data_IF_537710237658
#
_entry.id   IF_537710237658
#
_cell.length_a   1.000
_cell.length_b   1.000
_cell.length_c   1.000
_cell.angle_alpha   90.00
_cell.angle_beta   90.00
_cell.angle_gamma   90.00
#
_symmetry.space_group_name_H-M   'P 1'
#
loop_
_entity.id
_entity.type
_entity.pdbx_description
1 polymer ?
#
# COMPACT_ATOMS: atom_id res chain seq x y z
N UNK A 1 -18.85 -11.72 16.34
CA UNK A 1 -18.22 -10.46 16.42
C UNK A 1 -19.51 -9.27 14.82
N UNK A 2 -19.66 -8.10 15.27
CA UNK A 2 -20.82 -7.91 14.07
C UNK A 2 -19.94 -7.67 12.70
N UNK A 3 -20.76 -7.58 11.44
CA UNK A 3 -19.73 -7.46 9.96
C UNK A 3 -18.67 -6.57 10.57
N UNK A 4 -19.25 -5.21 10.47
CA UNK A 4 -18.62 -3.93 10.20
C UNK A 4 -17.27 -4.12 10.98
N UNK A 5 -17.01 -4.61 12.32
CA UNK A 5 -16.18 -4.70 13.27
C UNK A 5 -15.12 -5.66 12.40
N UNK A 6 -15.32 -6.68 11.63
CA UNK A 6 -14.54 -7.58 10.59
C UNK A 6 -13.96 -6.85 9.69
N UNK A 7 -15.06 -5.98 8.68
CA UNK A 7 -14.38 -5.21 7.73
C UNK A 7 -13.32 -4.28 8.41
N UNK A 8 -13.40 -3.43 9.49
CA UNK A 8 -12.63 -3.11 9.69
C UNK A 8 -11.52 -3.28 10.18
N UNK A 9 -11.37 -4.40 11.25
CA UNK A 9 -9.98 -5.46 11.88
C UNK A 9 -9.59 -5.69 10.18
N UNK A 10 -9.82 -6.16 9.38
CA UNK A 10 -9.36 -7.02 8.31
C UNK A 10 -8.51 -5.49 7.65
N UNK A 11 -9.30 -4.19 7.02
CA UNK A 11 -8.64 -2.74 6.33
C UNK A 11 -7.61 -2.55 7.48
N UNK A 12 -7.52 -2.96 9.10
CA UNK A 12 -6.56 -2.65 9.86
C UNK A 12 -5.52 -3.30 9.70
N UNK A 13 -5.71 -4.86 9.25
CA UNK A 13 -4.52 -5.73 9.11
C UNK A 13 -3.95 -5.18 7.59
N UNK A 14 -4.11 -4.54 6.45
CA UNK A 14 -3.94 -4.54 5.51
C UNK A 14 -2.95 -3.18 5.50
N UNK A 15 -3.56 -2.47 6.15
CA UNK A 15 -2.57 -1.19 6.38
C UNK A 15 -1.48 -1.08 7.05
N UNK A 16 -1.80 -2.34 8.02
CA UNK A 16 -0.02 -2.55 8.56
C UNK A 16 0.32 -3.09 7.98
N UNK A 17 0.24 -3.91 7.27
CA UNK A 17 1.01 -4.58 6.00
C UNK A 17 1.80 -3.54 5.02
N UNK A 18 0.77 -2.82 4.63
CA UNK A 18 1.08 -1.42 3.81
C UNK A 18 2.41 -0.88 4.33
N UNK A 19 2.64 -0.47 5.63
CA UNK A 19 3.44 -0.18 6.68
C UNK A 19 4.63 -0.78 6.73
N UNK A 20 4.82 -1.90 7.03
CA UNK A 20 6.18 -2.80 6.54
C UNK A 20 6.48 -2.58 4.94
N UNK A 21 5.59 -3.06 4.16
CA UNK A 21 5.99 -2.74 2.76
C UNK A 21 6.57 -1.65 2.28
N UNK A 22 5.99 -0.45 2.84
CA UNK A 22 6.79 0.77 2.65
C UNK A 22 7.95 1.20 3.19
N UNK A 23 8.27 0.43 4.53
CA UNK A 23 9.70 0.60 5.46
C UNK A 23 10.10 -0.45 4.55
N UNK A 24 10.12 -1.56 3.93
CA UNK A 24 11.35 -2.29 3.23
C UNK A 24 11.78 -1.88 2.39
N UNK A 25 10.61 -0.99 1.29
CA UNK A 25 10.65 -0.01 0.07
C UNK A 25 12.05 0.70 0.24
N UNK A 26 11.42 1.47 1.14
CA UNK A 26 12.53 2.34 1.73
C UNK A 26 14.65 1.98 2.56
N UNK A 27 14.19 0.45 3.00
CA UNK A 27 15.08 0.03 3.32
C UNK A 27 16.22 -0.32 1.96
N UNK A 28 15.45 -0.66 1.05
CA UNK A 28 16.18 -1.34 -0.14
C UNK A 28 16.96 0.18 -0.69
N UNK A 29 15.84 0.65 -0.63
CA UNK A 29 16.64 2.53 -1.55
C UNK A 29 17.60 3.05 -0.58
N UNK A 30 17.67 2.90 0.67
CA UNK A 30 18.62 3.50 1.89
C UNK A 30 20.04 2.71 1.76
N UNK A 31 20.09 1.13 1.05
CA UNK A 31 21.28 0.07 0.51
C UNK A 31 21.78 0.20 -0.69
N UNK A 32 21.10 1.27 -1.67
CA UNK A 32 21.77 1.65 -2.91
C UNK A 32 23.04 2.06 -2.63
N UNK A 33 23.80 1.20 -2.60
CA UNK A 33 25.33 1.34 -3.24
C UNK A 33 25.40 1.36 -4.77
N UNK A 34 26.52 2.26 -5.40
CA UNK A 34 26.97 2.70 -6.72
C UNK A 34 27.73 1.26 -7.16
N UNK A 35 26.34 0.55 -8.55
CA UNK A 35 27.44 -0.72 -8.55
C UNK A 35 25.97 -1.68 -9.16
N UNK A 36 26.40 -2.87 -9.43
CA UNK A 36 25.67 -4.14 -10.59
C UNK A 36 24.60 -4.42 -9.40
N UNK A 37 24.32 -4.19 -8.56
CA UNK A 37 23.17 -4.82 -7.54
C UNK A 37 22.18 -3.10 -7.25
N UNK A 38 22.27 -2.09 -8.22
CA UNK A 38 20.94 -1.20 -7.83
C UNK A 38 19.94 -2.07 -8.95
N UNK A 39 20.36 -2.76 -10.19
CA UNK A 39 18.70 -2.75 -10.70
C UNK A 39 17.92 -4.22 -9.68
N UNK A 40 18.19 -5.16 -8.89
CA UNK A 40 17.80 -5.48 -7.90
C UNK A 40 17.80 -4.82 -6.64
N UNK A 41 17.78 -4.10 -6.08
CA UNK A 41 17.27 -3.12 -5.02
C UNK A 41 15.80 -2.35 -5.56
N UNK A 42 16.10 -2.14 -6.88
CA UNK A 42 14.95 -1.16 -7.71
C UNK A 42 13.85 -1.90 -7.90
N UNK A 43 14.04 -3.57 -8.59
CA UNK A 43 13.14 -4.53 -8.23
C UNK A 43 12.89 -4.42 -7.42
N UNK A 44 12.93 -4.64 -6.07
CA UNK A 44 12.15 -4.81 -4.74
C UNK A 44 11.79 -3.83 -4.12
N UNK A 45 12.31 -2.30 -4.37
CA UNK A 45 11.42 -1.62 -4.05
C UNK A 45 10.08 -1.35 -5.10
N UNK A 46 10.29 -1.79 -6.65
CA UNK A 46 8.98 -1.77 -7.22
C UNK A 46 7.85 -2.72 -6.72
N UNK A 47 8.37 -4.21 -6.14
CA UNK A 47 7.33 -5.04 -5.56
C UNK A 47 6.51 -4.78 -4.30
N UNK A 48 7.87 -4.16 -3.41
CA UNK A 48 6.92 -3.61 -1.98
C UNK A 48 6.46 -2.12 -1.93
N UNK A 49 6.60 -1.59 -3.09
CA UNK A 49 5.90 -0.50 -3.48
C UNK A 49 4.04 -0.96 -4.21
N UNK A 50 4.50 -2.07 -4.99
CA UNK A 50 3.58 -2.44 -5.45
C UNK A 50 2.73 -3.48 -4.66
N UNK A 51 3.13 -4.52 -3.36
CA UNK A 51 2.17 -4.69 -2.80
C UNK A 51 1.64 -3.55 -1.81
N UNK A 52 2.32 -2.91 -1.07
CA UNK A 52 1.47 -1.55 -0.29
C UNK A 52 0.50 -1.05 -0.79
N UNK A 53 0.15 -0.98 -2.58
CA UNK A 53 -0.58 -0.53 -3.48
C UNK A 53 -1.85 -1.38 -3.69
N UNK A 54 -1.73 -2.78 -3.50
CA UNK A 54 -2.53 -4.08 -3.22
C UNK A 54 -3.26 -3.90 -2.08
N UNK A 55 -2.84 -3.78 -0.78
CA UNK A 55 -3.06 -3.98 0.18
C UNK A 55 -3.89 -2.98 1.20
N UNK A 56 -3.73 -1.54 -0.15
CA UNK A 56 -4.40 -0.33 0.36
C UNK A 56 -6.08 -0.48 -0.52
N UNK A 57 -5.90 -1.50 -1.70
CA UNK A 57 -6.84 -1.67 -2.57
C UNK A 57 -7.96 -3.01 -2.02
N UNK A 58 -7.15 -3.76 -1.11
CA UNK A 58 -7.96 -4.83 -1.01
C UNK A 58 -8.54 -4.19 0.72
N UNK A 59 -8.23 -3.33 1.45
CA UNK A 59 -8.56 -2.88 2.54
C UNK A 59 -9.89 -2.15 1.89
N UNK A 60 -10.11 -1.01 0.60
CA UNK A 60 -11.97 -0.96 0.50
C UNK A 60 -12.48 -1.55 0.03
N UNK A 61 -12.01 -2.48 -1.08
CA UNK A 61 -12.67 -3.84 -1.43
C UNK A 61 -13.84 -4.53 0.08
N UNK A 62 -13.50 -4.85 0.77
CA UNK A 62 -14.22 -5.06 1.82
C UNK A 62 -15.26 -4.67 2.14
N UNK A 63 -14.95 -3.04 2.12
CA UNK A 63 -16.81 -2.42 2.44
C UNK A 63 -17.58 -2.68 1.42
N UNK A 64 -17.21 -2.91 0.10
CA UNK A 64 -18.28 -3.09 -1.04
C UNK A 64 -18.76 -4.71 -0.78
N UNK A 65 -18.36 -5.31 -0.15
CA UNK A 65 -18.93 -6.68 0.02
C UNK A 65 -20.17 -6.84 1.11
N UNK A 66 -20.12 -5.65 2.08
CA UNK A 66 -20.84 -5.60 3.70
C UNK A 66 -21.69 -4.65 3.75
N UNK A 67 -22.84 -4.56 4.25
CA UNK A 67 -23.48 -3.53 4.93
C UNK A 67 -22.67 -2.30 6.21
N UNK A 68 -21.62 -1.72 5.79
CA UNK A 68 -20.93 -0.93 7.02
C UNK A 68 -21.66 0.53 7.18
N UNK A 69 -21.62 1.21 8.23
CA UNK A 69 -22.31 2.60 8.32
C UNK A 69 -21.52 3.50 7.05
N UNK A 70 -22.33 3.92 6.68
CA UNK A 70 -22.44 4.84 5.30
C UNK A 70 -21.28 6.51 5.64
N UNK A 71 -21.10 6.83 6.85
CA UNK A 71 -20.06 7.44 7.07
C UNK A 71 -18.96 7.20 7.74
N UNK A 72 -18.77 5.90 8.11
CA UNK A 72 -17.37 5.37 8.26
C UNK A 72 -16.44 4.47 7.40
N UNK A 73 -18.03 3.90 5.85
CA UNK A 73 -17.28 3.57 4.63
C UNK A 73 -16.57 4.95 3.95
N UNK A 74 -17.47 6.17 3.98
CA UNK A 74 -16.87 7.20 3.39
C UNK A 74 -15.69 7.50 3.87
N UNK A 75 -15.64 7.55 5.35
CA UNK A 75 -14.54 8.44 5.97
C UNK A 75 -13.16 7.13 5.92
N UNK A 76 -13.27 5.91 6.06
CA UNK A 76 -12.36 5.11 5.79
C UNK A 76 -11.84 5.33 4.05
N UNK A 77 -12.57 4.92 3.22
CA UNK A 77 -12.20 5.09 1.68
C UNK A 77 -11.73 6.26 1.28
N UNK A 78 -11.66 7.10 1.95
CA UNK A 78 -11.36 8.53 1.67
C UNK A 78 -9.63 8.35 1.68
N UNK A 79 -9.66 8.19 3.25
CA UNK A 79 -8.11 7.99 3.26
C UNK A 79 -7.22 7.06 2.74
N UNK A 80 -7.93 6.42 2.56
CA UNK A 80 -7.41 4.58 1.49
C UNK A 80 -6.84 5.34 0.42
N UNK A 81 -7.77 5.93 -0.25
CA UNK A 81 -7.61 6.19 -1.52
C UNK A 81 -6.89 7.37 -2.13
N UNK A 82 -6.75 8.46 -0.72
CA UNK A 82 -6.04 9.52 -0.63
C UNK A 82 -4.02 8.85 -0.58
N UNK A 83 -3.98 7.50 0.27
CA UNK A 83 -2.84 7.02 0.53
C UNK A 83 -2.40 6.02 -1.02
N UNK A 84 -3.65 5.41 -1.71
CA UNK A 84 -3.17 4.91 -3.17
C UNK A 84 -2.83 5.51 -3.72
N UNK A 85 -3.80 7.10 -3.96
CA UNK A 85 -3.05 7.99 -5.04
C UNK A 85 -1.83 8.71 -4.75
N UNK A 86 -0.94 8.49 -3.20
CA UNK A 86 0.16 8.83 -3.45
C UNK A 86 1.42 7.28 -3.50
N UNK A 87 1.12 6.26 -3.15
CA UNK A 87 1.33 5.02 -3.85
C UNK A 87 1.76 4.63 -4.62
N UNK A 88 0.60 4.73 -5.29
CA UNK A 88 0.46 4.59 -7.18
C UNK A 88 1.63 5.81 -7.64
N UNK A 89 1.41 7.36 -7.39
CA UNK A 89 2.36 8.15 -7.60
C UNK A 89 3.85 7.64 -7.62
N UNK A 90 4.51 7.40 -6.28
CA UNK A 90 5.49 6.67 -6.37
C UNK A 90 5.92 5.35 -7.17
N UNK A 91 4.95 4.69 -7.43
CA UNK A 91 5.38 3.26 -8.22
C UNK A 91 5.28 3.72 -9.39
N UNK A 92 4.63 5.01 -9.70
CA UNK A 92 5.26 5.59 -11.49
C UNK A 92 6.48 6.34 -11.52
N UNK A 93 6.67 7.03 -10.37
CA UNK A 93 7.94 7.77 -10.14
C UNK A 93 8.99 6.96 -10.13
N UNK A 94 9.10 5.54 -9.76
CA UNK A 94 9.91 4.56 -9.89
C UNK A 94 10.16 3.44 -10.94
N UNK A 95 9.35 3.53 -11.65
CA UNK A 95 8.95 2.97 -12.98
C UNK A 95 10.05 3.47 -14.15
N UNK A 96 9.76 4.73 -13.52
CA UNK A 96 10.39 5.97 -14.93
C UNK A 96 11.73 6.28 -14.43
N UNK A 97 12.38 5.98 -13.14
CA UNK A 97 13.78 5.86 -12.99
C UNK A 97 14.67 5.62 -14.22
N UNK A 98 15.55 5.59 -14.31
CA UNK A 98 16.73 5.23 -15.43
C UNK A 98 17.70 5.02 -14.53
N UNK A 99 18.24 3.84 -14.28
CA UNK A 99 19.51 3.63 -13.59
C UNK A 99 20.21 2.10 -13.90
#
# INVERSE_FOLDING_TARGET
MLPEKLILRDCLEEMRDTIVELKQAITEMKTLRDGDSVPEHMTNVRTWVSAALTDEGTCTDGFEEIKVNKETKKKVTKVVEELATTTSNTLALIKNLSY
#
